data_IF_289318292133
#
_entry.id   IF_289318292133
#
_cell.length_a   1.000
_cell.length_b   1.000
_cell.length_c   1.000
_cell.angle_alpha   90.00
_cell.angle_beta   90.00
_cell.angle_gamma   90.00
#
_symmetry.space_group_name_H-M   'P 1'
#
loop_
_entity.id
_entity.type
_entity.pdbx_description
1 polymer ?
#
# COMPACT_ATOMS: atom_id res chain seq x y z
N UNK A 1 6.71 12.67 -3.08
CA UNK A 1 6.54 11.84 -2.10
C UNK A 1 5.43 10.77 -1.69
N UNK A 2 5.57 9.75 -1.13
CA UNK A 2 4.28 9.00 -0.84
C UNK A 2 4.18 8.71 0.57
N UNK A 3 3.48 9.29 1.26
CA UNK A 3 3.79 9.22 3.45
C UNK A 3 3.15 8.11 3.55
N UNK A 4 3.97 7.18 4.24
CA UNK A 4 3.39 6.22 4.78
C UNK A 4 3.53 6.53 6.59
N UNK A 5 2.59 6.26 6.92
CA UNK A 5 2.79 6.36 8.63
C UNK A 5 2.87 4.91 9.06
N UNK A 6 4.04 4.94 9.59
CA UNK A 6 4.39 3.50 10.16
C UNK A 6 4.23 3.45 11.66
N UNK A 7 3.54 2.23 12.19
CA UNK A 7 3.44 2.10 13.79
C UNK A 7 5.05 1.75 13.83
N UNK A 8 5.28 2.40 15.20
CA UNK A 8 6.77 2.37 16.11
C UNK A 8 6.95 1.05 15.72
N UNK A 9 6.71 0.21 16.02
CA UNK A 9 7.56 -0.80 15.87
C UNK A 9 7.79 -1.55 14.10
N UNK A 10 7.24 -0.31 13.21
CA UNK A 10 7.67 -1.05 11.80
C UNK A 10 8.99 0.80 11.56
N UNK A 11 8.51 1.30 12.07
CA UNK A 11 9.46 2.82 11.56
C UNK A 11 10.74 2.33 12.54
N UNK A 12 11.04 1.73 13.56
CA UNK A 12 11.89 1.35 14.19
C UNK A 12 12.93 0.11 13.73
N UNK A 13 12.31 -0.65 12.83
CA UNK A 13 12.85 -1.75 12.06
C UNK A 13 13.73 -0.79 10.58
N UNK A 14 12.86 0.05 10.20
CA UNK A 14 13.55 0.93 8.79
C UNK A 14 14.50 1.27 9.08
N UNK A 15 15.78 1.56 8.38
CA UNK A 15 16.58 1.99 7.83
C UNK A 15 16.66 3.64 7.10
N UNK A 16 15.95 4.41 8.04
CA UNK A 16 15.71 6.12 7.39
C UNK A 16 16.82 6.55 7.39
N UNK A 17 17.02 7.68 6.73
CA UNK A 17 17.68 8.80 6.38
C UNK A 17 17.26 10.04 7.50
N UNK A 18 17.91 11.09 7.67
CA UNK A 18 17.73 12.29 8.41
C UNK A 18 16.42 12.64 8.07
N UNK A 19 15.72 12.42 6.73
CA UNK A 19 14.11 13.16 6.16
C UNK A 19 13.42 12.19 6.53
N UNK A 20 13.34 10.91 6.43
CA UNK A 20 12.27 10.07 6.83
C UNK A 20 12.39 9.07 6.19
N UNK A 21 12.63 9.41 4.83
CA UNK A 21 12.59 8.67 3.64
C UNK A 21 14.01 7.39 3.39
N UNK A 22 13.67 6.21 2.66
CA UNK A 22 14.43 5.28 2.40
C UNK A 22 15.66 5.44 1.48
N UNK A 23 17.14 4.82 2.10
CA UNK A 23 18.05 5.13 0.76
C UNK A 23 17.48 4.50 -0.42
N UNK A 24 18.84 5.33 -1.54
CA UNK A 24 18.09 5.05 -2.59
C UNK A 24 18.98 3.91 -3.01
N UNK A 25 17.99 2.76 -3.55
CA UNK A 25 18.82 1.76 -4.30
C UNK A 25 18.27 1.26 -5.61
N UNK A 26 19.57 0.83 -5.98
CA UNK A 26 19.37 0.60 -7.93
C UNK A 26 17.79 -0.03 -8.26
N UNK A 27 17.06 -0.85 -7.77
CA UNK A 27 15.90 -1.03 -7.72
C UNK A 27 14.86 -0.51 -7.93
N UNK A 28 15.23 0.57 -6.93
CA UNK A 28 13.81 1.32 -6.96
C UNK A 28 14.26 2.85 -7.43
N UNK A 29 15.74 3.17 -7.95
CA UNK A 29 16.35 4.49 -8.42
C UNK A 29 15.17 5.71 -8.52
N UNK A 30 14.71 4.63 -9.92
CA UNK A 30 13.74 5.32 -11.16
C UNK A 30 12.64 6.12 -10.11
N UNK A 31 12.26 5.95 -9.24
CA UNK A 31 10.99 6.45 -8.47
C UNK A 31 11.54 7.97 -7.79
N UNK A 32 12.96 7.97 -7.88
CA UNK A 32 13.68 9.58 -7.87
C UNK A 32 13.73 10.25 -8.84
N UNK A 33 13.50 9.63 -9.98
CA UNK A 33 13.79 10.42 -11.24
C UNK A 33 12.31 11.08 -11.47
N UNK A 34 11.52 10.51 -11.20
CA UNK A 34 9.45 11.06 -11.04
C UNK A 34 9.61 12.51 -10.74
N UNK A 35 8.98 13.32 -11.69
CA UNK A 35 8.97 14.96 -11.43
C UNK A 35 8.07 15.09 -9.69
N UNK A 36 8.45 16.02 -8.67
CA UNK A 36 8.32 16.39 -7.65
C UNK A 36 6.58 16.43 -8.35
N UNK A 37 5.53 16.42 -7.06
CA UNK A 37 4.24 16.56 -6.47
C UNK A 37 3.64 17.31 -5.63
N UNK A 38 3.74 18.36 -5.46
CA UNK A 38 2.75 18.94 -4.89
C UNK A 38 1.38 18.73 -3.75
N UNK A 39 0.95 17.60 -4.57
CA UNK A 39 -0.21 17.06 -3.95
C UNK A 39 -0.19 15.63 -4.76
N UNK A 40 0.36 14.51 -3.90
CA UNK A 40 0.17 13.11 -4.80
C UNK A 40 -1.03 11.98 -3.85
N UNK A 41 -2.48 11.83 -4.98
CA UNK A 41 -3.08 10.91 -4.56
C UNK A 41 -2.93 9.92 -3.83
N UNK A 42 -1.66 9.68 -4.50
CA UNK A 42 -1.69 8.20 -3.83
C UNK A 42 -0.86 7.90 -2.60
N UNK A 43 -0.56 9.57 -1.98
CA UNK A 43 -0.27 9.71 -0.51
C UNK A 43 -1.34 9.25 0.57
N UNK A 44 -0.67 8.30 1.90
CA UNK A 44 -1.53 8.69 2.83
C UNK A 44 -1.87 7.19 3.07
N UNK A 45 -0.58 6.05 3.56
CA UNK A 45 -0.88 5.00 4.02
C UNK A 45 -0.36 4.78 5.13
N UNK A 46 -0.98 3.70 5.71
CA UNK A 46 -0.31 3.63 7.27
C UNK A 46 0.05 2.10 6.79
N UNK A 47 0.90 1.80 7.72
CA UNK A 47 2.08 -0.07 7.69
C UNK A 47 1.96 -0.33 9.36
N UNK A 48 1.83 -1.22 9.35
CA UNK A 48 1.86 -2.13 10.57
C UNK A 48 2.90 -3.33 10.34
N UNK A 49 3.69 -3.44 11.36
CA UNK A 49 5.09 -4.71 11.11
C UNK A 49 3.69 -5.76 12.16
N UNK A 50 3.28 -6.88 11.54
CA UNK A 50 3.21 -8.04 12.13
C UNK A 50 4.05 -9.29 11.67
N UNK A 51 3.85 -10.58 13.28
CA UNK A 51 4.56 -11.35 13.08
C UNK A 51 2.96 -12.66 12.77
N UNK A 52 3.13 -13.32 11.76
CA UNK A 52 2.45 -14.40 11.32
C UNK A 52 3.60 -15.71 10.83
N UNK A 53 3.33 -16.67 10.83
CA UNK A 53 3.47 -18.02 11.38
C UNK A 53 5.30 -17.93 11.81
N UNK A 54 5.72 -17.09 12.57
CA UNK A 54 6.51 -16.36 12.92
C UNK A 54 7.60 -16.25 11.73
N UNK A 55 7.00 -14.98 10.96
CA UNK A 55 7.77 -14.14 9.94
C UNK A 55 7.36 -12.66 10.05
N UNK A 56 8.71 -12.22 9.88
CA UNK A 56 8.03 -10.40 10.01
C UNK A 56 7.03 -10.45 8.60
N UNK A 57 5.67 -9.52 8.90
CA UNK A 57 4.84 -8.95 7.24
C UNK A 57 4.43 -7.84 7.99
N UNK A 58 4.08 -6.89 6.69
CA UNK A 58 4.17 -5.79 6.74
C UNK A 58 2.94 -5.77 5.96
N UNK A 59 1.37 -5.28 6.53
CA UNK A 59 0.44 -4.74 6.33
C UNK A 59 -0.05 -3.57 6.25
N UNK A 60 -0.28 -3.07 5.34
CA UNK A 60 -0.57 -1.95 4.45
C UNK A 60 -1.88 -1.50 4.33
N UNK A 61 -2.28 -0.29 4.43
CA UNK A 61 -3.63 0.20 3.93
C UNK A 61 -3.63 1.52 3.70
N UNK A 62 -4.18 2.23 2.35
CA UNK A 62 -4.51 3.34 2.42
C UNK A 62 -5.81 3.40 2.92
N UNK A 63 -5.41 4.94 3.40
CA UNK A 63 -6.03 5.94 4.18
C UNK A 63 -7.68 5.94 3.62
N UNK A 64 -7.86 7.10 2.24
CA UNK A 64 -8.83 7.48 1.70
C UNK A 64 -9.51 5.90 1.02
N UNK A 65 -9.10 5.16 0.87
CA UNK A 65 -9.86 4.12 0.12
C UNK A 65 -9.61 1.99 0.72
N UNK A 66 -8.88 2.75 2.12
CA UNK A 66 -9.00 1.22 2.66
C UNK A 66 -8.41 0.58 1.24
N UNK A 67 -7.35 0.32 0.69
CA UNK A 67 -6.78 -0.74 -0.13
C UNK A 67 -6.18 -1.20 0.35
N UNK A 68 -5.78 -2.49 1.24
CA UNK A 68 -4.54 -2.90 1.41
C UNK A 68 -3.46 -3.82 0.55
N UNK A 69 -2.41 -3.40 1.01
CA UNK A 69 -1.48 -4.56 0.76
C UNK A 69 -0.37 -5.77 1.99
N UNK A 70 -0.08 -6.50 1.33
CA UNK A 70 0.06 -7.59 2.19
C UNK A 70 1.21 -7.98 1.67
N UNK A 71 2.71 -7.67 2.30
CA UNK A 71 3.89 -8.05 1.90
C UNK A 71 4.59 -9.19 3.10
N UNK A 72 4.49 -10.41 2.92
CA UNK A 72 4.75 -11.66 3.27
C UNK A 72 6.24 -11.73 3.26
N UNK A 73 6.76 -12.45 4.64
CA UNK A 73 7.84 -13.18 4.96
C UNK A 73 9.03 -12.23 5.07
N UNK A 74 8.78 -10.48 5.19
CA UNK A 74 10.29 -9.92 5.09
C UNK A 74 11.37 -9.96 5.94
N UNK A 75 12.29 -9.88 4.80
CA UNK A 75 14.11 -10.45 5.62
C UNK A 75 14.68 -8.45 5.63
N UNK A 76 15.66 -8.85 6.08
CA UNK A 76 16.84 -7.19 6.58
C UNK A 76 16.48 -6.90 4.53
N UNK A 77 17.06 -7.58 3.84
CA UNK A 77 17.20 -6.94 2.50
C UNK A 77 15.79 -6.31 1.94
N UNK A 78 14.84 -7.11 2.45
CA UNK A 78 13.41 -6.58 2.25
C UNK A 78 12.89 -5.26 2.72
N UNK A 79 13.40 -5.01 3.54
CA UNK A 79 13.03 -3.98 4.34
C UNK A 79 14.22 -2.36 4.06
N UNK A 80 15.58 -2.66 3.33
CA UNK A 80 15.84 -2.27 2.68
C UNK A 80 15.22 -1.54 1.19
N UNK A 81 14.41 -2.29 0.82
CA UNK A 81 13.88 -2.53 -0.27
C UNK A 81 12.24 -2.08 -0.69
N UNK A 82 12.16 -1.16 0.71
CA UNK A 82 10.65 -1.71 0.93
C UNK A 82 10.05 -0.27 -0.23
N UNK A 83 10.70 0.48 -0.28
CA UNK A 83 10.14 1.25 -1.89
C UNK A 83 9.67 0.11 -3.17
N UNK A 84 10.63 -0.51 -2.95
CA UNK A 84 10.47 -1.64 -4.47
C UNK A 84 9.17 -2.26 -4.20
N UNK A 85 9.09 -2.85 -2.75
CA UNK A 85 8.41 -3.85 -2.21
C UNK A 85 6.67 -3.21 -2.12
N UNK A 86 6.53 -2.05 -2.20
CA UNK A 86 5.42 -1.47 -2.00
C UNK A 86 5.40 -1.60 -3.50
N UNK A 87 5.29 -1.29 -4.20
CA UNK A 87 5.45 -0.76 -5.92
C UNK A 87 4.79 -1.80 -5.98
N UNK A 88 5.73 -3.24 -6.15
CA UNK A 88 4.76 -4.42 -6.19
C UNK A 88 4.05 -5.08 -6.01
N UNK A 89 3.97 -4.86 -4.65
CA UNK A 89 2.49 -5.78 -3.80
C UNK A 89 1.41 -4.65 -4.37
N UNK A 90 1.66 -3.12 -4.67
CA UNK A 90 0.44 -2.18 -5.15
C UNK A 90 0.22 -2.77 -6.72
N UNK A 91 1.17 -2.43 -6.97
CA UNK A 91 0.84 -2.87 -8.89
C UNK A 91 0.48 -4.50 -8.97
N UNK A 92 0.67 -5.59 -8.79
CA UNK A 92 0.14 -6.97 -8.24
C UNK A 92 -1.42 -7.01 -8.11
N UNK A 93 -1.56 -6.38 -6.89
CA UNK A 93 -2.66 -5.81 -5.87
C UNK A 93 -3.51 -5.93 -7.11
N UNK A 94 -3.18 -4.52 -7.30
CA UNK A 94 -4.49 -4.60 -8.63
C UNK A 94 -4.69 -4.82 -9.47
N UNK A 95 -4.06 -5.39 -10.27
CA UNK A 95 -4.39 -6.65 -11.52
C UNK A 95 -4.66 -7.74 -10.74
N UNK A 96 -4.63 -8.19 -9.52
CA UNK A 96 -6.10 -9.04 -9.04
C UNK A 96 -7.06 -8.66 -8.90
N UNK A 97 -6.87 -7.56 -8.70
CA UNK A 97 -8.62 -6.71 -8.55
C UNK A 97 -9.25 -6.42 -9.90
N UNK A 98 -8.32 -6.39 -10.92
CA UNK A 98 -8.99 -6.24 -12.34
C UNK A 98 -9.18 -5.16 -12.69
N UNK A 99 -7.65 -4.29 -12.26
CA UNK A 99 -7.66 -3.27 -12.70
C UNK A 99 -6.94 -3.31 -14.22
N UNK A 100 -7.23 -2.57 -14.96
CA UNK A 100 -6.74 -2.12 -16.52
C UNK A 100 -5.98 -1.61 -16.72
N UNK A 101 -5.43 -1.12 -18.23
CA UNK A 101 -4.13 -0.55 -18.67
C UNK A 101 -4.20 0.81 -17.83
N UNK A 102 -5.46 1.40 -18.04
CA UNK A 102 -6.04 3.07 -17.72
C UNK A 102 -5.10 2.93 -16.16
N UNK A 103 -5.51 2.23 -15.52
CA UNK A 103 -5.44 2.33 -13.89
C UNK A 103 -4.25 1.73 -13.57
N UNK A 104 -3.22 0.74 -14.11
CA UNK A 104 -1.48 0.69 -13.92
C UNK A 104 -0.93 1.93 -14.48
N UNK A 105 -1.26 2.46 -15.54
CA UNK A 105 -0.39 3.57 -16.03
C UNK A 105 -0.53 4.58 -14.96
N UNK A 106 -1.65 5.19 -14.43
CA UNK A 106 -1.86 6.05 -13.68
C UNK A 106 -1.47 5.88 -12.42
N UNK A 107 -1.68 4.82 -11.99
CA UNK A 107 -0.93 4.26 -10.76
C UNK A 107 1.03 4.59 -10.74
N UNK A 108 1.33 4.24 -11.75
CA UNK A 108 2.70 4.42 -12.27
C UNK A 108 3.06 5.48 -12.40
N UNK A 109 2.01 6.68 -12.94
CA UNK A 109 2.66 8.18 -12.84
C UNK A 109 2.25 8.43 -11.48
N UNK A 110 1.44 8.07 -10.92
CA UNK A 110 1.45 8.71 -9.32
C UNK A 110 2.82 8.00 -8.37
N UNK A 111 3.25 6.91 -8.68
CA UNK A 111 4.55 6.41 -7.48
C UNK A 111 5.35 7.36 -7.28
N UNK A 112 5.61 7.67 -6.47
CA UNK A 112 7.02 8.72 -5.45
C UNK A 112 7.70 7.44 -4.58
N UNK A 113 8.53 7.76 -4.03
CA UNK A 113 9.45 7.31 -3.13
C UNK A 113 8.51 7.34 -1.54
N UNK A 114 8.65 6.47 -0.44
CA UNK A 114 7.57 6.34 0.56
C UNK A 114 8.61 7.70 1.67
N UNK A 115 8.22 8.29 2.40
CA UNK A 115 8.32 9.05 3.42
C UNK A 115 7.87 8.74 4.71
N UNK A 116 8.60 8.12 5.65
CA UNK A 116 8.00 7.39 6.57
C UNK A 116 8.05 8.36 8.03
N UNK A 117 6.74 7.92 8.46
CA UNK A 117 6.38 9.03 9.93
C UNK A 117 5.71 7.93 10.96
N UNK A 118 5.31 8.91 11.82
CA UNK A 118 5.00 7.72 13.34
C UNK A 118 3.53 8.14 13.57
N UNK A 119 2.55 9.14 12.23
CA UNK A 119 1.59 9.55 12.53
C UNK A 119 0.36 8.97 12.10
N UNK A 120 0.19 7.71 12.91
CA UNK A 120 -0.79 6.92 13.19
C UNK A 120 -2.31 7.31 13.31
N UNK A 121 -3.11 6.67 12.53
CA UNK A 121 -4.55 7.30 12.98
C UNK A 121 -5.31 6.07 13.59
N UNK A 122 -5.41 5.86 15.33
CA UNK A 122 -6.47 4.97 15.98
C UNK A 122 -7.36 4.04 15.01
N UNK A 123 -7.94 4.69 13.84
CA UNK A 123 -9.37 4.02 13.22
C UNK A 123 -8.52 3.33 12.26
N UNK A 124 -7.60 4.16 11.58
CA UNK A 124 -6.91 3.11 10.55
C UNK A 124 -6.27 2.18 11.30
N UNK A 125 -5.58 2.26 12.04
CA UNK A 125 -4.65 0.95 12.99
C UNK A 125 -5.94 0.00 13.67
N UNK A 126 -7.49 0.24 14.04
CA UNK A 126 -8.22 -0.49 14.07
C UNK A 126 -8.57 -1.56 12.42
N UNK A 127 -8.27 -0.85 11.41
CA UNK A 127 -8.45 -2.15 9.77
C UNK A 127 -7.03 -3.02 9.71
N UNK A 128 -6.02 -2.35 10.16
CA UNK A 128 -4.93 -3.08 10.14
C UNK A 128 -5.06 -4.03 10.83
N UNK A 129 -5.75 -3.84 12.34
CA UNK A 129 -5.31 -5.16 12.99
C UNK A 129 -6.64 -6.16 12.71
N UNK A 130 -8.11 -5.78 11.76
CA UNK A 130 -9.09 -6.72 11.09
C UNK A 130 -8.49 -7.21 10.28
N UNK A 131 -7.75 -6.86 9.57
CA UNK A 131 -7.15 -7.06 8.10
C UNK A 131 -6.02 -8.44 8.85
N UNK A 132 -4.98 -8.27 9.52
CA UNK A 132 -4.24 -8.96 10.37
C UNK A 132 -4.96 -10.11 10.74
N UNK A 133 -6.05 -10.58 11.31
CA UNK A 133 -6.74 -11.54 12.06
C UNK A 133 -7.44 -12.18 11.27
N UNK A 134 -8.32 -11.18 10.11
CA UNK A 134 -8.86 -12.28 8.53
C UNK A 134 -7.79 -13.16 8.14
N UNK A 135 -6.79 -12.40 7.78
CA UNK A 135 -5.29 -12.75 6.68
C UNK A 135 -4.80 -14.34 8.10
N UNK A 136 -5.01 -14.23 8.97
CA UNK A 136 -4.39 -14.90 9.58
C UNK A 136 -5.76 -15.80 9.88
N UNK A 137 -7.05 -16.26 10.12
CA UNK A 137 -7.61 -16.98 9.35
C UNK A 137 -7.38 -17.61 7.89
N UNK A 138 -7.21 -16.70 7.37
CA UNK A 138 -7.10 -17.40 5.67
C UNK A 138 -5.54 -17.76 5.96
N UNK A 139 -4.59 -17.94 6.11
CA UNK A 139 -3.68 -18.14 6.25
C UNK A 139 -3.74 -19.87 6.95
N UNK A 140 -5.02 -19.91 8.21
CA UNK A 140 -4.97 -20.97 8.66
C UNK A 140 -5.87 -22.31 7.81
N UNK A 141 -7.12 -22.10 7.42
CA UNK A 141 -7.95 -21.78 6.77
C UNK A 141 -7.66 -22.98 5.30
N UNK A 142 -7.22 -22.25 4.62
CA UNK A 142 -6.58 -22.31 3.52
C UNK A 142 -4.85 -23.04 3.41
N UNK A 143 -4.47 -23.38 4.35
CA UNK A 143 -3.03 -24.11 5.21
C UNK A 143 -1.92 -23.41 4.01
N UNK A 144 -2.37 -22.25 4.06
CA UNK A 144 -0.69 -21.35 3.51
C UNK A 144 0.53 -21.39 3.95
N UNK A 145 1.49 -21.36 3.85
CA UNK A 145 2.37 -21.40 4.18
C UNK A 145 2.68 -19.70 3.82
N UNK A 146 3.19 -18.68 4.25
CA UNK A 146 3.38 -17.31 4.35
C UNK A 146 4.90 -17.22 3.79
N UNK A 147 5.34 -17.95 3.81
CA UNK A 147 7.00 -17.97 3.36
C UNK A 147 7.10 -18.24 1.56
N UNK A 148 5.60 -19.03 1.29
CA UNK A 148 5.81 -19.79 -0.49
C UNK A 148 4.90 -18.89 -1.06
N UNK A 149 4.28 -17.29 -0.39
CA UNK A 149 3.35 -16.74 -1.04
C UNK A 149 3.78 -15.27 -1.28
N UNK A 150 3.18 -14.59 -2.54
CA UNK A 150 4.29 -13.08 -2.85
C UNK A 150 2.65 -12.04 -1.85
N UNK A 151 1.40 -12.45 -1.50
CA UNK A 151 0.41 -11.53 -0.96
C UNK A 151 -0.26 -10.79 -1.71
N UNK A 152 -0.22 -10.87 -2.82
CA UNK A 152 -1.37 -10.00 -4.05
C UNK A 152 -2.40 -10.35 -3.67
N UNK A 153 -2.55 -11.93 -4.05
CA UNK A 153 -4.23 -12.82 -3.65
C UNK A 153 -4.89 -12.06 -2.54
N UNK A 154 -4.05 -12.32 -1.30
CA UNK A 154 -4.45 -11.73 0.28
C UNK A 154 -4.93 -10.56 0.14
N UNK A 155 -3.58 -9.31 -0.32
CA UNK A 155 -4.61 -8.03 -0.93
C UNK A 155 -5.70 -8.03 -1.75
N UNK A 156 -5.60 -8.66 -2.81
CA UNK A 156 -6.96 -8.36 -3.51
C UNK A 156 -8.41 -9.09 -2.76
N UNK A 157 -8.04 -10.51 -1.86
CA UNK A 157 -9.34 -10.91 -0.82
C UNK A 157 -9.65 -10.23 -0.07
N UNK A 158 -8.68 -9.09 0.81
CA UNK A 158 -9.00 -8.12 1.71
C UNK A 158 -9.47 -7.28 0.95
N UNK A 159 -9.46 -6.71 0.02
CA UNK A 159 -9.67 -5.83 -0.62
C UNK A 159 -11.07 -6.10 -1.35
N UNK A 160 -11.61 -6.94 -1.03
CA UNK A 160 -12.84 -7.62 -1.70
C UNK A 160 -14.03 -7.43 0.10
N UNK A 161 -13.52 -7.27 0.74
CA UNK A 161 -14.15 -7.12 2.03
C UNK A 161 -15.24 -5.62 1.91
N UNK A 162 -15.56 -5.41 2.52
CA UNK A 162 -16.75 -3.66 2.87
C UNK A 162 -16.06 -3.55 4.34
N UNK A 163 -15.47 -2.46 3.95
CA UNK A 163 -14.84 -1.82 5.37
C UNK A 163 -15.64 -0.12 5.53
N UNK A 164 -15.22 0.26 6.73
CA UNK A 164 -16.20 1.47 7.28
C UNK A 164 -15.05 2.70 7.49
N UNK A 165 -15.38 3.77 6.96
CA UNK A 165 -13.97 5.02 7.09
C UNK A 165 -15.24 5.75 8.37
N UNK A 166 -14.13 6.21 9.25
CA UNK A 166 -14.47 7.19 10.20
C UNK A 166 -15.12 8.25 9.55
N UNK A 167 -16.73 8.65 9.95
CA UNK A 167 -17.65 9.72 9.55
C UNK A 167 -18.17 9.37 8.15
N UNK A 168 -18.10 8.44 7.81
CA UNK A 168 -18.94 8.11 6.54
C UNK A 168 -20.12 6.96 7.10
N UNK A 169 -21.20 7.10 6.27
CA UNK A 169 -22.27 6.16 6.81
C UNK A 169 -22.47 4.79 5.93
N UNK A 170 -21.25 4.41 4.72
CA UNK A 170 -21.67 3.79 4.09
C UNK A 170 -20.28 3.00 3.49
N UNK A 171 -20.65 1.49 4.42
CA UNK A 171 -19.31 1.06 4.15
C UNK A 171 -18.81 1.11 2.43
N UNK A 172 -17.20 0.89 2.49
CA UNK A 172 -16.91 1.26 1.03
C UNK A 172 -16.13 -0.50 0.76
N UNK A 173 -15.78 -0.52 -0.52
CA UNK A 173 -15.14 -1.61 -1.52
C UNK A 173 -14.07 -1.26 -1.17
N UNK A 174 -12.72 -1.34 -0.94
CA UNK A 174 -11.64 -1.18 -1.12
C UNK A 174 -11.45 -1.10 -2.64
N UNK A 175 -11.40 -2.18 -3.30
CA UNK A 175 -10.82 -2.49 -4.75
C UNK A 175 -11.41 -1.62 -5.27
N UNK A 176 -12.93 -1.01 -4.92
CA UNK A 176 -13.70 -0.49 -6.26
C UNK A 176 -13.33 1.13 -5.73
N UNK A 177 -13.23 1.15 -4.28
CA UNK A 177 -13.19 2.65 -3.94
C UNK A 177 -11.68 3.16 -4.74
N UNK A 178 -10.32 1.94 -4.88
CA UNK A 178 -9.17 2.31 -5.43
C UNK A 178 -9.17 2.59 -6.84
N UNK A 179 -9.82 1.67 -7.55
CA UNK A 179 -9.98 1.37 -8.58
C UNK A 179 -10.65 2.85 -9.50
N UNK A 180 -11.89 3.62 -8.45
CA UNK A 180 -12.73 4.83 -9.19
C UNK A 180 -11.71 5.83 -8.58
N UNK A 181 -10.65 6.07 -7.77
CA UNK A 181 -9.40 6.83 -7.35
C UNK A 181 -8.92 7.23 -8.38
N UNK A 182 -8.05 5.83 -9.33
CA UNK A 182 -7.39 5.98 -9.97
C UNK A 182 -8.05 6.45 -11.68
N UNK A 183 -9.45 5.82 -12.00
CA UNK A 183 -10.41 6.58 -13.07
C UNK A 183 -10.42 8.02 -13.00
N UNK A 184 -10.89 8.20 -11.84
CA UNK A 184 -10.94 9.76 -11.63
C UNK A 184 -9.65 10.91 -12.31
N UNK A 185 -8.40 10.62 -11.66
CA UNK A 185 -7.07 10.99 -11.58
C UNK A 185 -6.75 10.57 -13.10
N UNK A 186 -6.94 9.43 -13.98
CA UNK A 186 -6.75 9.74 -15.39
C UNK A 186 -7.60 10.63 -16.15
N UNK A 187 -8.95 11.04 -15.66
CA UNK A 187 -9.52 11.78 -16.51
C UNK A 187 -9.34 13.20 -16.61
N UNK A 188 -8.42 13.40 -15.24
CA UNK A 188 -8.63 15.14 -14.71
C UNK A 188 -6.83 15.19 -15.76
N UNK A 189 -6.46 14.07 -16.15
CA UNK A 189 -5.07 13.70 -17.44
C UNK A 189 -5.52 14.40 -18.38
N UNK A 190 -6.59 13.53 -18.96
CA UNK A 190 -6.90 13.78 -20.34
C UNK A 190 -7.57 15.42 -20.17
N UNK A 191 -8.48 15.66 -19.79
CA UNK A 191 -8.86 17.35 -19.85
C UNK A 191 -7.89 18.66 -19.68
N UNK A 192 -6.35 18.31 -18.87
CA UNK A 192 -5.15 19.24 -19.18
C UNK A 192 -4.77 19.19 -20.38
N UNK A 193 -4.64 18.01 -20.95
CA UNK A 193 -4.11 17.89 -22.36
C UNK A 193 -4.66 18.24 -23.43
N UNK A 194 -6.15 18.51 -23.28
CA UNK A 194 -7.02 19.27 -24.85
C UNK A 194 -7.16 20.42 -24.80
N UNK A 195 -6.05 21.71 -23.70
CA UNK A 195 -6.11 23.19 -23.57
C UNK A 195 -4.61 23.49 -24.14
N UNK A 196 -3.80 22.91 -23.88
CA UNK A 196 -2.28 23.03 -24.82
C UNK A 196 -2.45 23.40 -26.38
#
# INVERSE_FOLDING_TARGET
MIKLHATRKLFEKLKLTSDGTLPVTPTSAWLHEKPALDINPLSGWHGHLVTLQRRNCVLMTHDSTRFPLVLPALTKPDFAELNYRFVDAFMNTLLKCGATEIHLETADKYLRPLQVDTECSRSVQGTLNRMKDEFEHQLYYDRLNIAEITGYNAGAWLADTPRTVKGQKNALWPKDAMLTLLERLAMQTSDNRDIE
#
